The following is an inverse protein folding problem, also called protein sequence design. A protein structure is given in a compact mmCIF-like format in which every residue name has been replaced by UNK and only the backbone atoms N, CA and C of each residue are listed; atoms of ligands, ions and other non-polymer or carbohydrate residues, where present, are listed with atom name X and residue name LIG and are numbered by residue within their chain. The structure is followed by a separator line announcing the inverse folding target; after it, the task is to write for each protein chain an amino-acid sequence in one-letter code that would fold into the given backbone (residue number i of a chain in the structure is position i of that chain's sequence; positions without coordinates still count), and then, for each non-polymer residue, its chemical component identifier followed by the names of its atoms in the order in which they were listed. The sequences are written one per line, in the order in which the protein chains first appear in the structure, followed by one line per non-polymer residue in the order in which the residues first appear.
data_IF_389160487703
#
_entry.id   IF_389160487703
#
_cell.length_a   1.000
_cell.length_b   1.000
_cell.length_c   1.000
_cell.angle_alpha   90.00
_cell.angle_beta   90.00
_cell.angle_gamma   90.00
#
_symmetry.space_group_name_H-M   'P 1'
#
loop_
_entity.id
_entity.type
_entity.pdbx_description
1 polymer ?
#
# COMPACT_ATOMS: atom_id res chain seq x y z
N UNK A 1 -5.65 21.78 -14.79
CA UNK A 1 -4.48 21.81 -14.67
C UNK A 1 -4.00 20.64 -15.74
N UNK A 2 -2.22 20.66 -15.89
CA UNK A 2 -1.67 19.59 -15.86
C UNK A 2 -0.78 19.24 -15.67
N UNK A 3 -0.85 17.70 -14.58
CA UNK A 3 0.28 17.10 -13.84
C UNK A 3 0.55 15.89 -14.30
N UNK A 4 2.15 15.90 -13.71
CA UNK A 4 2.91 14.93 -13.60
C UNK A 4 2.45 14.09 -12.68
N UNK A 5 2.66 12.62 -12.26
CA UNK A 5 2.98 11.70 -11.61
C UNK A 5 4.21 11.07 -11.45
N UNK A 6 5.16 11.07 -10.45
CA UNK A 6 6.35 10.04 -10.77
C UNK A 6 6.84 9.56 -9.24
N UNK A 7 7.17 8.18 -9.38
CA UNK A 7 7.23 7.33 -8.18
C UNK A 7 6.96 6.11 -8.28
N UNK A 8 6.29 5.87 -8.73
CA UNK A 8 5.42 4.49 -9.01
C UNK A 8 5.98 3.58 -9.73
N UNK A 9 5.73 2.54 -9.87
CA UNK A 9 6.28 1.96 -10.65
C UNK A 9 5.68 1.76 -12.07
N UNK A 10 4.50 1.62 -12.19
CA UNK A 10 3.36 1.26 -12.71
C UNK A 10 2.17 1.40 -13.06
N UNK A 11 1.13 1.89 -13.61
CA UNK A 11 -0.11 2.16 -13.80
C UNK A 11 -0.61 1.52 -15.14
N UNK A 12 -1.75 0.93 -15.27
CA UNK A 12 -2.24 0.20 -14.07
C UNK A 12 -1.77 -1.43 -13.54
N UNK A 13 -1.58 -1.11 -12.23
CA UNK A 13 -1.05 -2.38 -11.81
C UNK A 13 -1.07 -2.59 -9.89
N UNK A 14 -1.27 -3.73 -9.65
CA UNK A 14 -1.42 -4.30 -8.39
C UNK A 14 -0.39 -4.74 -7.93
N UNK A 15 0.85 -4.59 -8.26
CA UNK A 15 2.29 -4.54 -7.22
C UNK A 15 2.31 -3.90 -6.19
N UNK A 16 1.60 -2.94 -5.88
CA UNK A 16 2.12 -1.90 -4.43
C UNK A 16 1.30 -0.92 -4.27
N UNK A 17 0.84 -0.43 -3.22
CA UNK A 17 0.20 0.46 -2.50
C UNK A 17 0.32 1.45 -3.10
N UNK A 18 1.54 2.19 -3.47
CA UNK A 18 1.85 3.37 -4.48
C UNK A 18 1.16 3.25 -5.49
N UNK A 19 1.03 2.43 -6.43
CA UNK A 19 0.74 1.83 -7.86
C UNK A 19 -0.67 1.91 -7.83
N UNK A 20 -1.80 1.38 -6.61
CA UNK A 20 -3.03 1.51 -6.61
C UNK A 20 -3.24 3.49 -6.57
N UNK A 21 -2.75 3.93 -5.13
CA UNK A 21 -2.72 5.28 -4.91
C UNK A 21 -2.69 6.37 -6.11
N UNK A 22 -1.77 5.68 -7.30
CA UNK A 22 -1.00 6.34 -8.15
C UNK A 22 -2.25 6.71 -8.73
N UNK A 23 -3.41 5.79 -9.46
CA UNK A 23 -3.89 4.75 -10.76
C UNK A 23 -5.22 6.23 -9.91
N UNK A 24 -5.46 5.40 -8.40
CA UNK A 24 -7.29 5.70 -8.04
C UNK A 24 -7.11 7.04 -8.06
N UNK A 25 -5.95 8.02 -8.14
CA UNK A 25 -6.07 9.60 -7.84
C UNK A 25 -5.56 9.88 -8.95
N UNK A 26 -4.87 9.75 -10.33
CA UNK A 26 -4.55 9.84 -11.47
C UNK A 26 -6.31 9.94 -12.14
N UNK A 27 -6.75 8.79 -12.27
CA UNK A 27 -7.72 8.79 -12.60
C UNK A 27 -9.14 9.38 -12.70
N UNK A 28 -10.04 9.89 -11.11
CA UNK A 28 -10.31 10.44 -11.03
C UNK A 28 -9.95 11.78 -11.07
N UNK A 29 -8.68 12.65 -10.79
CA UNK A 29 -8.11 13.87 -11.13
C UNK A 29 -8.56 14.07 -12.84
N UNK A 30 -8.31 13.17 -13.75
CA UNK A 30 -8.67 13.29 -15.03
C UNK A 30 -10.47 13.48 -15.42
N UNK A 31 -10.90 12.74 -14.58
CA UNK A 31 -12.56 12.95 -14.61
C UNK A 31 -12.75 14.52 -14.08
N UNK A 32 -11.97 14.95 -13.04
CA UNK A 32 -12.04 16.27 -12.38
C UNK A 32 -11.41 17.03 -13.46
N UNK A 33 -11.62 17.55 -14.97
CA UNK A 33 -10.83 17.93 -15.89
C UNK A 33 -9.82 18.26 -16.37
N UNK A 34 -8.65 17.53 -15.18
CA UNK A 34 -7.06 17.90 -15.41
C UNK A 34 -6.92 16.88 -16.33
N UNK A 35 -5.29 17.46 -16.78
CA UNK A 35 -4.72 16.33 -18.08
C UNK A 35 -3.10 16.01 -16.97
N UNK A 36 -3.83 14.36 -16.93
CA UNK A 36 -2.95 13.77 -16.00
C UNK A 36 -1.67 13.03 -16.78
N UNK A 37 -0.50 13.05 -17.00
CA UNK A 37 0.57 12.58 -17.24
C UNK A 37 1.28 11.47 -16.14
N UNK A 38 1.62 10.01 -16.15
CA UNK A 38 2.10 9.17 -15.54
C UNK A 38 3.34 8.45 -15.60
N UNK A 39 4.17 8.57 -15.17
CA UNK A 39 5.73 8.30 -15.80
C UNK A 39 5.80 6.60 -15.02
N UNK A 40 5.89 5.80 -15.68
CA UNK A 40 6.24 4.63 -15.84
C UNK A 40 7.15 3.80 -16.19
N UNK A 41 7.61 3.18 -14.56
CA UNK A 41 9.20 2.53 -15.03
C UNK A 41 9.42 1.18 -16.20
N UNK A 42 9.92 1.26 -16.94
CA UNK A 42 10.49 0.16 -17.89
C UNK A 42 10.66 -1.53 -16.90
N UNK A 43 10.19 -2.52 -17.15
CA UNK A 43 10.65 -3.38 -17.01
C UNK A 43 9.43 -4.85 -16.75
N UNK A 44 9.48 -5.81 -16.28
CA UNK A 44 8.32 -6.66 -15.80
C UNK A 44 7.94 -6.65 -14.44
N UNK A 45 6.46 -7.05 -14.18
CA UNK A 45 5.96 -7.34 -13.12
C UNK A 45 6.98 -8.18 -11.66
N UNK A 46 6.75 -7.57 -10.46
CA UNK A 46 7.76 -8.34 -9.82
C UNK A 46 7.36 -9.95 -9.38
N UNK A 47 5.75 -9.99 -9.39
CA UNK A 47 5.52 -11.27 -9.45
C UNK A 47 5.84 -12.18 -10.57
N UNK A 48 6.37 -11.76 -11.60
CA UNK A 48 6.00 -12.58 -12.65
C UNK A 48 5.42 -11.68 -14.16
N UNK A 49 5.89 -12.57 -15.22
CA UNK A 49 5.62 -12.12 -16.73
C UNK A 49 3.92 -12.09 -17.17
N UNK A 50 3.38 -13.38 -16.57
CA UNK A 50 2.08 -13.54 -16.29
C UNK A 50 1.47 -12.40 -15.78
N UNK A 51 2.03 -11.59 -15.04
CA UNK A 51 0.76 -10.42 -14.49
C UNK A 51 1.71 -8.93 -15.24
N UNK A 52 2.18 -9.21 -15.92
CA UNK A 52 2.73 -7.60 -16.61
C UNK A 52 1.56 -7.06 -17.74
N UNK A 53 1.29 -6.24 -17.75
CA UNK A 53 -0.13 -5.25 -18.44
C UNK A 53 0.84 -5.21 -19.77
N UNK A 54 -0.18 -5.01 -20.81
CA UNK A 54 0.70 -4.75 -22.17
C UNK A 54 0.93 -3.14 -22.04
N UNK A 55 2.13 -2.84 -22.65
CA UNK A 55 2.69 -1.23 -22.44
C UNK A 55 1.53 -0.64 -22.99
N UNK A 56 0.51 0.20 -22.43
CA UNK A 56 -0.28 1.24 -22.95
C UNK A 56 0.49 2.35 -23.25
N UNK A 57 -0.35 3.44 -23.77
CA UNK A 57 0.18 4.71 -23.56
C UNK A 57 -0.95 5.68 -22.88
N UNK A 58 -2.04 5.43 -23.06
CA UNK A 58 -3.39 6.20 -22.45
C UNK A 58 -3.71 4.97 -21.25
N UNK A 59 -4.60 5.24 -20.38
CA UNK A 59 -5.38 4.47 -19.20
C UNK A 59 -6.37 5.30 -18.38
N UNK A 60 -7.90 5.13 -18.80
CA UNK A 60 -8.81 6.03 -18.41
C UNK A 60 -8.54 7.43 -18.40
N UNK A 61 -7.79 7.82 -19.81
CA UNK A 61 -7.86 8.93 -19.77
C UNK A 61 -6.42 9.64 -19.26
N UNK A 62 -5.62 8.75 -18.55
CA UNK A 62 -4.39 9.48 -18.03
C UNK A 62 -2.88 8.76 -19.39
N UNK A 63 -2.27 9.77 -19.26
CA UNK A 63 -1.46 9.64 -20.50
C UNK A 63 0.07 8.73 -19.53
N UNK A 64 0.26 7.93 -20.28
CA UNK A 64 1.27 7.06 -19.85
C UNK A 64 2.53 7.22 -20.23
N UNK A 65 3.48 7.34 -19.82
CA UNK A 65 4.96 7.36 -20.31
C UNK A 65 5.78 6.86 -19.64
N UNK A 66 6.37 5.56 -20.30
CA UNK A 66 7.56 4.93 -19.93
C UNK A 66 9.22 5.30 -20.00
N UNK A 67 9.72 5.25 -19.08
CA UNK A 67 10.67 5.51 -18.67
C UNK A 67 12.09 4.74 -18.96
N UNK A 68 13.00 4.67 -19.49
CA UNK A 68 13.85 3.50 -19.52
C UNK A 68 14.45 3.37 -18.25
N UNK A 69 14.96 2.16 -17.39
CA UNK A 69 14.77 2.39 -16.39
C UNK A 69 16.41 1.28 -16.12
N UNK A 70 17.38 0.73 -15.68
CA UNK A 70 18.17 -0.28 -15.31
C UNK A 70 17.51 -1.17 -14.33
N UNK A 71 17.45 -2.52 -14.65
CA UNK A 71 16.79 -3.45 -13.84
C UNK A 71 18.01 -3.99 -12.44
N UNK A 72 18.86 -2.43 -12.25
CA UNK A 72 19.81 -2.72 -10.69
C UNK A 72 19.14 -2.81 -9.65
N UNK A 73 18.41 -3.20 -8.56
CA UNK A 73 17.92 -3.08 -7.77
C UNK A 73 18.53 -2.16 -6.85
N UNK A 74 20.12 -1.46 -6.95
CA UNK A 74 20.17 0.36 -6.43
C UNK A 74 19.74 0.95 -7.00
N UNK A 75 20.06 1.13 -8.26
CA UNK A 75 20.10 2.45 -9.52
C UNK A 75 18.65 2.60 -10.03
N UNK A 76 17.91 1.84 -10.02
CA UNK A 76 16.98 1.65 -10.33
C UNK A 76 15.74 2.99 -10.50
N UNK A 77 15.39 3.19 -9.15
CA UNK A 77 14.88 4.17 -8.06
C UNK A 77 15.66 5.40 -8.65
N UNK A 78 16.52 5.38 -9.05
CA UNK A 78 17.16 6.36 -8.47
C UNK A 78 17.44 7.46 -10.25
N UNK A 79 17.72 6.20 -11.31
CA UNK A 79 17.77 6.58 -12.46
C UNK A 79 16.94 6.75 -12.89
N UNK A 80 15.57 6.23 -12.76
CA UNK A 80 14.39 6.43 -12.99
C UNK A 80 13.73 7.64 -12.56
N UNK A 81 13.96 8.26 -11.30
CA UNK A 81 13.55 9.37 -10.69
C UNK A 81 13.86 10.77 -11.51
N UNK A 82 15.13 10.51 -12.01
CA UNK A 82 16.14 11.20 -12.64
C UNK A 82 15.55 11.89 -13.82
N UNK A 83 15.47 11.01 -14.76
CA UNK A 83 15.15 10.56 -16.09
C UNK A 83 13.60 11.15 -16.15
N UNK A 84 13.26 10.76 -15.13
CA UNK A 84 11.41 11.05 -15.24
C UNK A 84 11.22 12.40 -15.24
N UNK A 85 12.31 12.96 -13.98
CA UNK A 85 12.16 14.29 -13.69
C UNK A 85 12.60 15.17 -15.15
N UNK A 86 13.74 14.68 -15.46
CA UNK A 86 14.48 15.47 -16.47
C UNK A 86 13.07 15.97 -17.76
N UNK A 87 12.52 14.75 -18.05
CA UNK A 87 11.47 14.45 -19.01
C UNK A 87 10.57 15.63 -18.61
N UNK A 88 9.75 15.39 -17.45
CA UNK A 88 8.62 16.37 -16.71
C UNK A 88 8.89 17.80 -17.45
N UNK A 89 10.44 18.28 -17.37
CA UNK A 89 10.76 19.54 -17.35
C UNK A 89 10.22 20.12 -18.85
N UNK A 90 10.62 19.45 -19.73
CA UNK A 90 9.94 19.55 -21.42
C UNK A 90 8.96 19.91 -21.68
N UNK A 91 7.80 19.39 -20.66
CA UNK A 91 6.54 19.53 -20.66
C UNK A 91 5.50 20.74 -20.63
N UNK A 92 5.81 21.57 -19.95
CA UNK A 92 5.44 22.44 -19.02
C UNK A 92 3.96 21.79 -18.27
N UNK A 93 4.52 21.04 -17.15
CA UNK A 93 3.55 21.22 -15.86
C UNK A 93 3.31 21.98 -15.50
N UNK A 94 2.14 21.80 -14.54
CA UNK A 94 1.21 23.08 -13.53
C UNK A 94 1.97 22.89 -12.37
N UNK A 95 1.44 21.31 -12.06
CA UNK A 95 2.31 20.68 -10.73
C UNK A 95 3.36 19.16 -11.45
N UNK A 96 3.86 18.99 -10.42
CA UNK A 96 5.07 17.70 -10.45
C UNK A 96 4.26 17.30 -8.81
N UNK A 97 3.81 15.64 -8.86
CA UNK A 97 3.75 14.83 -7.57
C UNK A 97 4.18 13.56 -7.49
N UNK A 98 5.30 14.08 -6.66
CA UNK A 98 6.29 12.94 -6.33
C UNK A 98 5.76 12.10 -5.19
N UNK A 99 5.81 10.91 -5.52
CA UNK A 99 5.15 9.74 -4.79
C UNK A 99 6.55 9.00 -4.13
N UNK A 100 6.81 9.32 -2.66
CA UNK A 100 7.99 8.54 -1.74
C UNK A 100 8.82 9.00 -1.71
N UNK A 101 10.02 8.78 -0.87
CA UNK A 101 11.25 9.50 -0.23
C UNK A 101 12.11 9.44 -1.70
N UNK A 102 12.40 8.53 -2.31
CA UNK A 102 13.07 8.20 -3.27
C UNK A 102 13.08 8.96 -4.29
N UNK A 103 11.93 8.91 -4.38
CA UNK A 103 11.81 10.22 -5.81
C UNK A 103 11.66 11.41 -5.78
N UNK A 104 11.22 11.84 -4.16
CA UNK A 104 11.19 12.89 -3.78
C UNK A 104 12.95 13.38 -3.73
N UNK A 105 13.80 12.77 -4.18
CA UNK A 105 15.56 13.29 -4.06
C UNK A 105 15.50 14.41 -5.14
N UNK A 106 14.61 14.04 -5.94
CA UNK A 106 14.59 14.94 -6.92
C UNK A 106 13.67 16.35 -7.62
N UNK A 107 12.90 16.50 -6.31
CA UNK A 107 11.87 17.53 -6.00
C UNK A 107 12.43 18.97 -6.13
N UNK A 108 13.90 19.34 -5.90
CA UNK A 108 14.11 20.47 -6.36
C UNK A 108 14.95 20.90 -7.65
N UNK A 109 14.58 20.42 -8.23
CA UNK A 109 15.12 20.20 -9.81
C UNK A 109 13.65 21.37 -10.25
N UNK A 110 12.59 20.61 -10.55
CA UNK A 110 11.40 21.36 -10.88
C UNK A 110 11.49 23.06 -10.26
N UNK A 111 11.65 22.94 -9.12
CA UNK A 111 11.83 24.07 -8.33
C UNK A 111 12.47 25.51 -8.69
N UNK A 112 13.89 25.09 -9.37
CA UNK A 112 14.68 25.69 -10.03
C UNK A 112 13.55 26.41 -11.13
N UNK A 113 13.12 25.78 -11.99
CA UNK A 113 12.23 26.28 -12.85
C UNK A 113 10.76 26.61 -12.48
N UNK A 114 10.13 27.26 -11.16
CA UNK A 114 9.02 27.86 -10.99
C UNK A 114 7.75 26.82 -11.15
N UNK A 115 8.20 25.47 -11.35
CA UNK A 115 7.10 24.34 -11.48
C UNK A 115 6.52 24.09 -10.11
N UNK A 116 5.34 24.11 -9.77
CA UNK A 116 4.96 23.66 -8.48
C UNK A 116 5.04 22.29 -7.81
N UNK A 117 5.69 21.66 -6.85
CA UNK A 117 6.08 20.57 -6.51
C UNK A 117 5.33 20.41 -4.96
N UNK A 118 4.87 18.60 -5.65
CA UNK A 118 4.33 18.03 -4.14
C UNK A 118 4.50 16.92 -4.22
N UNK A 119 4.97 16.48 -2.59
CA UNK A 119 5.20 15.17 -2.32
C UNK A 119 4.24 14.43 -1.43
N UNK A 120 4.24 13.24 -1.68
CA UNK A 120 3.44 12.28 -0.88
C UNK A 120 4.20 11.24 -0.08
N UNK A 121 4.24 11.27 1.38
CA UNK A 121 5.47 10.38 1.46
C UNK A 121 4.11 9.51 2.33
N UNK A 122 4.18 7.95 1.46
CA UNK A 122 4.01 6.45 1.85
C UNK A 122 4.56 6.30 2.82
N UNK A 123 4.96 6.26 3.71
CA UNK A 123 5.99 6.01 5.28
C UNK A 123 7.20 6.47 5.29
N UNK A 124 7.67 5.95 6.51
CA UNK A 124 9.21 6.06 6.32
C UNK A 124 10.11 4.96 6.12
N UNK A 125 9.86 5.17 4.56
CA UNK A 125 11.00 3.91 4.04
C UNK A 125 11.87 3.62 4.21
N UNK A 126 12.79 4.33 4.92
CA UNK A 126 14.22 4.28 5.36
C UNK A 126 14.03 3.28 6.61
N UNK A 127 13.24 3.09 7.42
CA UNK A 127 13.32 2.16 8.59
C UNK A 127 12.85 0.87 7.81
N UNK A 128 12.42 0.07 6.66
CA UNK A 128 12.06 -0.92 6.53
C UNK A 128 13.55 -1.54 6.16
N UNK A 129 13.49 -2.62 6.94
CA UNK A 129 14.71 -3.60 6.79
C UNK A 129 15.81 -4.18 5.72
N UNK A 130 14.64 -3.99 4.46
CA UNK A 130 15.33 -4.47 2.99
C UNK A 130 16.56 -3.23 2.59
N UNK A 131 16.65 -1.41 3.54
CA UNK A 131 17.52 -1.07 2.77
C UNK A 131 18.87 -0.98 3.76
N UNK A 132 19.57 -1.00 2.68
CA UNK A 132 21.34 -1.34 3.52
C UNK A 132 21.89 0.00 3.23
N UNK A 133 22.80 0.71 4.39
CA UNK A 133 23.75 1.50 4.10
C UNK A 133 23.19 2.71 3.19
N UNK A 134 23.79 2.44 1.75
CA UNK A 134 23.47 3.69 0.59
C UNK A 134 21.88 3.85 0.60
N UNK A 135 21.09 3.21 0.40
CA UNK A 135 20.23 3.08 0.17
C UNK A 135 19.42 4.08 0.84
N UNK A 136 19.62 3.50 2.16
CA UNK A 136 19.19 4.17 3.41
C UNK A 136 19.16 5.74 3.41
N UNK A 137 20.44 6.25 3.27
CA UNK A 137 21.43 7.88 2.76
C UNK A 137 20.61 8.25 1.96
N UNK A 138 20.50 7.57 0.72
CA UNK A 138 19.62 8.24 -0.64
C UNK A 138 18.01 8.32 -0.13
N UNK A 139 17.03 7.80 0.86
CA UNK A 139 15.96 7.92 0.94
C UNK A 139 15.71 8.93 2.02
N UNK A 140 16.67 9.24 3.17
CA UNK A 140 16.55 10.06 3.70
C UNK A 140 17.23 11.67 3.03
N UNK A 141 18.38 11.46 2.10
CA UNK A 141 18.32 12.29 1.23
C UNK A 141 17.10 12.96 0.52
N UNK A 142 16.15 12.12 -0.16
CA UNK A 142 14.99 12.81 -0.46
C UNK A 142 14.16 13.06 0.31
N UNK A 143 13.69 12.52 1.61
CA UNK A 143 13.50 13.56 2.72
C UNK A 143 13.80 14.23 3.11
N UNK A 144 14.74 14.72 3.12
CA UNK A 144 15.27 16.27 3.32
C UNK A 144 15.08 17.22 2.45
N UNK A 145 15.15 16.94 0.96
CA UNK A 145 14.59 17.66 -0.32
C UNK A 145 13.04 17.82 -0.09
N UNK A 146 12.01 16.73 0.09
CA UNK A 146 11.10 17.24 0.18
C UNK A 146 10.93 18.17 1.39
N UNK A 147 11.20 17.94 2.60
CA UNK A 147 10.88 18.82 3.85
C UNK A 147 11.64 20.45 3.52
N UNK A 148 12.84 20.76 2.72
CA UNK A 148 13.11 21.97 2.11
C UNK A 148 12.94 23.03 0.89
N UNK A 149 12.41 21.60 -0.18
CA UNK A 149 11.75 22.07 -1.41
C UNK A 149 10.65 22.17 -2.12
N UNK A 150 9.94 21.09 -1.61
CA UNK A 150 9.06 20.99 -2.18
C UNK A 150 7.43 22.15 -1.45
N UNK A 151 6.76 22.44 -2.20
CA UNK A 151 5.67 23.57 -2.14
C UNK A 151 4.61 23.04 -0.83
N UNK A 152 4.15 21.61 -1.46
CA UNK A 152 3.59 20.93 -0.03
C UNK A 152 3.57 19.30 -0.32
N UNK A 153 3.61 18.95 1.38
CA UNK A 153 4.09 17.76 1.33
C UNK A 153 2.81 16.93 2.55
N UNK A 154 2.24 15.84 1.35
CA UNK A 154 1.12 15.37 1.64
C UNK A 154 1.83 13.84 2.38
N UNK A 155 1.16 13.38 4.11
CA UNK A 155 1.39 12.28 4.64
C UNK A 155 -0.09 11.80 5.07
N UNK A 156 0.19 10.04 4.95
CA UNK A 156 -0.66 9.49 5.58
C UNK A 156 -0.89 9.17 6.92
N UNK A 157 -0.31 9.71 7.86
CA UNK A 157 -0.42 9.30 9.48
C UNK A 157 -0.27 10.76 10.19
N UNK A 158 -0.96 10.65 11.15
CA UNK A 158 -0.34 11.96 12.00
C UNK A 158 0.91 11.93 12.95
N UNK A 159 1.36 10.61 13.30
CA UNK A 159 2.74 10.34 13.39
C UNK A 159 3.98 10.60 12.22
N UNK A 160 3.53 10.46 11.14
CA UNK A 160 4.28 11.01 10.13
C UNK A 160 4.38 12.35 10.43
N UNK A 161 3.02 13.06 10.22
CA UNK A 161 2.76 14.19 10.18
C UNK A 161 4.22 15.14 11.24
N UNK A 162 3.59 14.46 12.63
CA UNK A 162 4.42 14.84 13.79
C UNK A 162 6.08 14.73 13.80
N UNK A 163 6.04 13.62 13.29
CA UNK A 163 7.67 13.08 12.35
C UNK A 163 8.31 14.75 11.80
N UNK A 164 7.50 14.89 10.77
CA UNK A 164 8.27 16.42 9.83
C UNK A 164 8.14 17.33 10.43
N UNK A 165 7.42 17.41 11.30
CA UNK A 165 7.54 18.88 12.24
C UNK A 165 8.69 18.87 13.22
N UNK A 166 8.76 17.83 13.98
CA UNK A 166 9.67 17.48 14.72
C UNK A 166 11.41 17.44 14.18
N UNK A 167 11.18 16.48 13.14
CA UNK A 167 12.74 16.51 13.04
C UNK A 167 13.26 17.59 11.65
N UNK A 168 12.12 18.33 11.19
CA UNK A 168 12.80 19.21 10.33
C UNK A 168 11.78 21.16 10.47
N UNK A 169 10.96 21.11 11.46
CA UNK A 169 10.55 22.00 11.32
C UNK A 169 9.11 22.71 10.36
N UNK A 170 8.95 21.49 9.23
CA UNK A 170 8.22 21.48 8.05
C UNK A 170 6.79 20.72 8.55
N UNK A 171 5.92 21.80 8.20
CA UNK A 171 4.20 21.02 8.25
C UNK A 171 3.94 20.48 6.89
N UNK A 172 3.06 19.55 7.47
CA UNK A 172 2.97 18.92 6.45
C UNK A 172 1.35 18.37 6.34
N UNK A 173 0.64 18.21 5.36
CA UNK A 173 -1.15 18.27 5.02
C UNK A 173 -1.24 16.64 5.08
N UNK A 174 -2.05 16.41 6.65
CA UNK A 174 -2.46 14.89 6.34
C UNK A 174 -3.88 14.42 5.30
N UNK A 175 -3.45 13.96 4.61
CA UNK A 175 -4.65 13.28 3.26
C UNK A 175 -4.04 11.82 3.34
N UNK A 176 -5.17 11.26 3.60
CA UNK A 176 -4.94 9.54 3.34
C UNK A 176 -5.49 9.20 1.86
N UNK A 177 -5.39 7.71 2.32
CA UNK A 177 -5.46 7.12 1.38
C UNK A 177 -6.65 6.91 0.60
N UNK A 178 -7.27 6.82 0.06
CA UNK A 178 -9.03 6.40 -0.01
C UNK A 178 -9.51 4.78 -0.03
N UNK A 179 -10.39 4.87 -0.17
CA UNK A 179 -10.78 2.72 -0.43
C UNK A 179 -12.29 3.24 -1.47
N UNK A 180 -12.76 2.14 -2.04
CA UNK A 180 -14.02 1.86 -2.64
C UNK A 180 -14.83 1.06 -2.33
N UNK A 181 -16.19 1.18 -2.16
CA UNK A 181 -16.77 0.28 -1.76
C UNK A 181 -17.18 -0.90 -2.63
N UNK A 182 -16.60 -2.21 -2.53
CA UNK A 182 -16.12 -3.46 -3.12
C UNK A 182 -17.68 -3.60 -3.66
N UNK A 183 -17.57 -4.98 -5.04
CA UNK A 183 -18.28 -5.58 -4.86
C UNK A 183 -18.31 -6.95 -4.34
N UNK A 184 -19.31 -7.21 -3.17
CA UNK A 184 -19.02 -8.84 -2.19
C UNK A 184 -19.42 -10.08 -3.55
N UNK A 185 -17.89 -10.79 -3.99
CA UNK A 185 -18.02 -11.82 -4.23
C UNK A 185 -18.59 -13.17 -3.34
N UNK A 186 -18.86 -14.16 -4.72
CA UNK A 186 -18.74 -15.56 -4.07
C UNK A 186 -17.57 -16.53 -3.68
N UNK A 187 -17.30 -17.32 -3.58
CA UNK A 187 -16.16 -18.10 -3.63
C UNK A 187 -15.88 -19.32 -4.30
N UNK A 188 -16.54 -19.34 -6.27
CA UNK A 188 -16.53 -20.19 -6.81
C UNK A 188 -14.91 -20.44 -7.52
N UNK A 189 -14.39 -19.59 -7.23
CA UNK A 189 -12.85 -19.93 -7.97
C UNK A 189 -11.40 -20.50 -7.15
N UNK A 190 -11.94 -19.49 -5.78
CA UNK A 190 -11.04 -19.93 -4.48
C UNK A 190 -11.36 -21.69 -4.34
N UNK A 191 -12.38 -22.00 -4.18
CA UNK A 191 -13.18 -23.03 -3.67
C UNK A 191 -12.59 -24.46 -5.03
N UNK A 192 -12.69 -23.74 -6.46
CA UNK A 192 -11.76 -24.60 -7.66
C UNK A 192 -10.43 -24.63 -7.08
N UNK A 193 -10.00 -23.70 -6.71
CA UNK A 193 -8.70 -23.40 -6.81
C UNK A 193 -7.30 -24.09 -5.73
N UNK A 194 -8.33 -23.70 -4.42
CA UNK A 194 -7.44 -23.92 -3.51
C UNK A 194 -8.86 -24.84 -2.17
N UNK A 195 -9.61 -25.20 -2.87
CA UNK A 195 -10.66 -25.76 -1.66
C UNK A 195 -11.08 -25.28 -0.66
N UNK A 196 -11.55 -23.45 -0.64
CA UNK A 196 -11.46 -23.04 0.22
C UNK A 196 -13.22 -23.05 0.04
N UNK A 197 -13.74 -22.10 1.49
CA UNK A 197 -15.24 -21.66 1.73
C UNK A 197 -15.71 -20.61 2.17
N UNK A 198 -16.31 -19.83 1.68
CA UNK A 198 -16.34 -18.30 2.42
C UNK A 198 -17.04 -18.39 4.08
N UNK A 199 -16.50 -17.77 4.49
CA UNK A 199 -16.08 -17.92 5.96
C UNK A 199 -15.69 -19.42 6.74
N UNK A 200 -14.59 -19.96 5.61
CA UNK A 200 -14.20 -21.08 6.03
C UNK A 200 -12.86 -20.79 6.35
N UNK A 201 -11.80 -19.32 6.36
CA UNK A 201 -10.60 -19.64 7.10
C UNK A 201 -9.98 -18.17 7.09
N UNK A 202 -8.96 -18.53 7.81
CA UNK A 202 -7.95 -17.33 8.45
C UNK A 202 -7.52 -16.47 7.06
N UNK A 203 -7.42 -15.04 6.98
CA UNK A 203 -6.70 -14.76 5.52
C UNK A 203 -5.67 -13.53 5.86
N UNK A 204 -4.55 -13.78 5.40
CA UNK A 204 -3.41 -12.11 5.10
C UNK A 204 -2.99 -12.40 3.67
N UNK A 205 -3.18 -11.03 3.54
CA UNK A 205 -3.03 -10.67 1.89
C UNK A 205 -2.27 -9.39 2.05
N UNK A 206 -1.09 -9.58 1.30
CA UNK A 206 0.03 -8.33 1.13
C UNK A 206 1.19 -8.84 0.62
N UNK A 207 2.34 -7.91 0.77
CA UNK A 207 3.74 -8.21 0.44
C UNK A 207 4.06 -9.28 1.24
N UNK A 208 4.75 -10.52 0.77
CA UNK A 208 5.65 -11.09 1.19
C UNK A 208 7.08 -10.57 1.58
N UNK A 209 7.33 -9.70 2.97
CA UNK A 209 7.99 -9.30 3.57
C UNK A 209 8.48 -9.13 4.87
N UNK A 210 10.12 -9.50 5.41
CA UNK A 210 9.85 -9.43 6.70
C UNK A 210 9.03 -8.36 7.81
N UNK A 211 9.10 -6.94 7.24
CA UNK A 211 8.40 -5.25 7.95
C UNK A 211 6.82 -5.84 8.04
N UNK A 212 6.71 -6.93 7.51
CA UNK A 212 4.74 -7.42 7.31
C UNK A 212 4.39 -8.79 8.55
N UNK A 213 5.47 -9.50 9.46
CA UNK A 213 5.37 -9.96 10.29
C UNK A 213 4.63 -11.53 9.97
N UNK A 214 4.91 -11.92 8.66
CA UNK A 214 4.20 -12.93 8.31
C UNK A 214 4.50 -14.14 9.40
N UNK A 215 5.85 -14.44 9.62
CA UNK A 215 6.73 -15.64 10.69
C UNK A 215 5.59 -15.06 11.85
N UNK A 216 5.16 -14.13 12.56
CA UNK A 216 4.72 -14.02 14.04
C UNK A 216 3.08 -15.00 13.98
N UNK A 217 2.50 -14.34 12.74
CA UNK A 217 1.29 -15.37 12.34
C UNK A 217 1.66 -17.14 12.14
N UNK A 218 2.34 -17.38 11.60
CA UNK A 218 2.56 -18.51 11.36
C UNK A 218 2.93 -18.98 12.61
N UNK A 219 3.69 -18.98 13.61
CA UNK A 219 3.82 -19.26 14.82
C UNK A 219 2.75 -19.37 15.74
N UNK A 220 2.00 -18.07 15.67
CA UNK A 220 0.78 -17.92 16.19
C UNK A 220 -0.09 -18.60 16.16
N UNK A 221 -0.64 -18.97 14.91
CA UNK A 221 -1.30 -19.80 14.03
C UNK A 221 -1.09 -21.65 14.73
N UNK A 222 0.46 -21.86 14.83
CA UNK A 222 0.77 -22.97 15.16
C UNK A 222 0.56 -23.72 16.26
N UNK A 223 0.44 -22.84 17.26
CA UNK A 223 -0.19 -22.75 18.75
C UNK A 223 -1.87 -23.49 18.72
N UNK A 224 -2.35 -22.66 17.99
CA UNK A 224 -3.90 -23.06 17.13
C UNK A 224 -4.94 -24.16 17.28
N UNK A 225 -5.40 -24.79 18.43
CA UNK A 225 -6.38 -26.27 17.51
C UNK A 225 -7.57 -25.25 16.82
N UNK A 226 -7.43 -25.71 15.44
CA UNK A 226 -8.37 -25.25 14.30
C UNK A 226 -8.17 -26.00 13.29
N UNK A 227 -9.37 -26.17 12.27
CA UNK A 227 -9.62 -26.71 11.26
C UNK A 227 -9.69 -25.81 10.42
N UNK A 228 -9.79 -24.91 10.51
CA UNK A 228 -10.11 -22.80 9.37
C UNK A 228 -8.65 -23.43 8.79
N UNK A 229 -7.81 -23.09 7.54
CA UNK A 229 -6.72 -22.91 6.81
C UNK A 229 -6.01 -21.89 7.16
N UNK A 230 -5.14 -21.73 7.28
CA UNK A 230 -4.44 -20.03 7.43
C UNK A 230 -4.10 -19.84 5.71
N UNK A 231 -4.61 -18.93 4.84
CA UNK A 231 -4.45 -18.36 3.82
C UNK A 231 -3.15 -17.15 3.70
N UNK A 232 -2.21 -17.68 3.23
CA UNK A 232 -1.07 -16.45 2.85
C UNK A 232 -1.13 -15.79 1.71
N UNK A 233 -1.86 -14.77 1.11
CA UNK A 233 -2.12 -14.48 0.02
C UNK A 233 -1.09 -13.10 -0.61
N UNK A 234 -0.04 -13.47 -1.37
CA UNK A 234 0.83 -12.30 -1.51
C UNK A 234 2.32 -13.08 -2.14
N UNK A 235 2.86 -12.35 -3.03
CA UNK A 235 4.14 -12.43 -3.86
C UNK A 235 5.62 -11.80 -3.28
N UNK A 236 6.72 -12.39 -3.31
CA UNK A 236 7.88 -12.14 -2.43
C UNK A 236 7.98 -10.53 -3.81
N UNK A 237 8.51 -10.05 -2.58
CA UNK A 237 9.20 -8.62 -3.10
C UNK A 237 10.54 -8.66 -3.23
N UNK A 238 11.44 -9.31 -3.72
CA UNK A 238 13.31 -8.92 -3.68
C UNK A 238 13.30 -9.64 -2.04
N UNK A 239 12.70 -10.78 -1.60
CA UNK A 239 12.76 -11.36 -0.11
C UNK A 239 12.43 -13.06 -0.52
N UNK A 240 13.18 -13.36 -1.21
CA UNK A 240 13.20 -14.77 -1.76
C UNK A 240 13.09 -15.83 -0.58
N UNK A 241 14.10 -15.38 0.26
CA UNK A 241 14.69 -16.10 1.40
C UNK A 241 14.07 -16.21 2.08
N UNK A 242 13.55 -14.91 2.63
CA UNK A 242 12.10 -14.86 3.46
C UNK A 242 10.82 -16.12 3.15
N UNK A 243 10.47 -15.56 1.86
CA UNK A 243 9.37 -16.49 1.87
C UNK A 243 10.18 -17.85 1.66
N UNK A 244 11.19 -18.33 1.16
CA UNK A 244 11.81 -19.79 2.01
C UNK A 244 11.38 -20.70 3.38
N UNK A 245 11.95 -19.04 3.46
CA UNK A 245 11.56 -19.64 5.23
C UNK A 245 10.31 -19.90 6.16
N UNK A 246 9.47 -19.11 5.35
CA UNK A 246 8.19 -19.14 5.76
C UNK A 246 7.27 -20.36 5.34
N UNK A 247 7.86 -21.15 4.20
CA UNK A 247 7.29 -22.07 3.67
C UNK A 247 7.79 -23.12 4.34
N UNK A 248 9.23 -23.33 4.94
CA UNK A 248 9.98 -24.25 6.09
C UNK A 248 8.97 -24.40 7.48
N UNK A 249 9.02 -23.18 7.55
CA UNK A 249 7.64 -22.86 9.08
C UNK A 249 6.49 -23.24 8.98
N UNK A 250 5.86 -23.33 7.88
CA UNK A 250 4.34 -24.00 7.58
C UNK A 250 4.60 -25.36 7.02
N UNK A 251 5.85 -26.12 7.04
CA UNK A 251 5.51 -27.10 6.88
C UNK A 251 5.20 -28.28 7.85
N UNK A 252 4.12 -29.02 7.56
CA UNK A 252 3.06 -30.15 8.19
C UNK A 252 1.57 -29.39 8.59
N UNK A 253 1.58 -27.85 8.32
CA UNK A 253 0.46 -27.09 9.21
C UNK A 253 -0.65 -26.89 8.41
N UNK A 254 -1.99 -26.68 7.96
CA UNK A 254 -2.78 -26.21 7.26
C UNK A 254 -2.63 -24.95 7.24
N UNK A 255 -1.62 -24.31 6.83
CA UNK A 255 -1.35 -23.24 5.99
C UNK A 255 -1.53 -23.55 3.96
N UNK A 256 -2.14 -22.44 3.87
CA UNK A 256 -1.79 -22.13 1.97
C UNK A 256 -1.47 -21.06 1.49
N UNK A 257 -0.23 -21.36 0.86
CA UNK A 257 0.09 -20.20 0.00
C UNK A 257 -0.19 -19.87 -1.48
N UNK A 258 -0.93 -19.00 -1.53
CA UNK A 258 -1.41 -18.60 -3.01
C UNK A 258 -0.37 -17.80 -4.04
N UNK A 259 0.28 -17.86 -3.72
CA UNK A 259 1.51 -16.26 -4.39
C UNK A 259 0.63 -15.06 -4.58
N UNK A 260 1.26 -14.71 -5.40
CA UNK A 260 -0.16 -13.21 -6.35
C UNK A 260 -0.56 -13.30 -6.61
N UNK A 261 -1.48 -12.99 -6.13
CA UNK A 261 -3.01 -12.66 -6.89
C UNK A 261 -4.14 -11.75 -7.40
N UNK A 262 -5.02 -11.48 -8.20
CA UNK A 262 -5.08 -10.08 -8.41
C UNK A 262 -7.33 -10.98 -9.21
N UNK A 263 -7.73 -9.73 -9.51
CA UNK A 263 -9.24 -9.61 -9.83
C UNK A 263 -10.09 -10.66 -9.14
N UNK A 264 -10.52 -11.33 -9.61
CA UNK A 264 -12.06 -12.17 -9.06
C UNK A 264 -11.35 -13.18 -7.67
N UNK A 265 -10.14 -13.75 -7.79
CA UNK A 265 -9.52 -14.79 -6.93
C UNK A 265 -9.39 -13.88 -5.67
N UNK A 266 -8.70 -12.66 -6.23
CA UNK A 266 -8.38 -11.57 -4.81
C UNK A 266 -9.83 -10.95 -3.83
N UNK A 267 -10.59 -10.70 -4.92
CA UNK A 267 -12.00 -10.18 -4.32
C UNK A 267 -12.49 -11.32 -4.05
N UNK A 268 -12.95 -12.36 -3.97
CA UNK A 268 -13.13 -13.71 -3.52
C UNK A 268 -12.62 -14.12 -2.38
N UNK A 269 -11.44 -14.03 -1.89
CA UNK A 269 -10.91 -13.85 -0.91
C UNK A 269 -10.69 -13.12 0.53
N UNK A 270 -11.02 -11.62 -0.22
CA UNK A 270 -11.65 -10.84 0.77
C UNK A 270 -12.84 -10.96 1.32
N UNK A 271 -13.73 -11.51 0.32
CA UNK A 271 -15.08 -11.22 0.94
C UNK A 271 -15.54 -12.78 1.42
N UNK A 272 -15.13 -13.89 1.56
CA UNK A 272 -15.33 -14.87 1.89
C UNK A 272 -13.80 -15.20 3.14
N UNK A 273 -13.06 -14.48 3.64
CA UNK A 273 -12.47 -14.57 4.99
C UNK A 273 -13.09 -14.60 6.15
N UNK A 274 -13.04 -15.70 7.24
CA UNK A 274 -13.61 -15.43 8.30
C UNK A 274 -13.00 -14.16 9.22
N UNK A 275 -12.02 -14.11 9.57
CA UNK A 275 -11.13 -13.00 10.04
C UNK A 275 -9.61 -12.82 9.09
N UNK A 276 -9.47 -11.20 9.07
CA UNK A 276 -8.19 -10.39 8.43
C UNK A 276 -7.47 -10.23 9.37
N UNK A 277 -5.68 -10.89 9.04
CA UNK A 277 -4.82 -10.16 10.23
C UNK A 277 -3.82 -9.84 9.12
N UNK A 278 -3.28 -8.62 9.99
CA UNK A 278 -2.62 -8.11 9.35
C UNK A 278 -1.07 -8.06 10.47
N UNK A 279 0.50 -8.56 10.52
CA UNK A 279 0.81 -8.95 11.57
C UNK A 279 2.28 -7.84 11.71
N UNK A 280 1.45 -6.63 11.12
CA UNK A 280 3.04 -5.95 10.61
C UNK A 280 3.50 -5.15 11.61
N UNK A 281 4.83 -4.86 11.42
CA UNK A 281 5.91 -3.71 12.49
C UNK A 281 5.93 -2.70 11.80
N UNK A 282 5.59 -2.85 10.82
CA UNK A 282 6.13 -1.15 10.08
C UNK A 282 4.99 -0.97 8.57
N UNK A 283 4.17 0.52 8.49
CA UNK A 283 2.98 0.73 7.64
C UNK A 283 3.18 1.92 7.33
N UNK A 284 2.60 2.43 5.88
CA UNK A 284 2.48 3.61 6.20
C UNK A 284 0.85 4.26 6.05
N UNK A 285 0.56 3.42 5.55
CA UNK A 285 -0.97 3.43 5.51
C UNK A 285 -1.65 2.16 4.40
N UNK A 286 -1.85 0.97 5.38
CA UNK A 286 -2.23 -0.20 4.83
C UNK A 286 -3.37 -0.62 3.84
N UNK A 287 -3.00 -0.16 2.66
CA UNK A 287 -3.96 -0.31 1.58
C UNK A 287 -5.22 -2.06 1.86
N UNK A 288 -4.13 -2.83 1.96
CA UNK A 288 -4.57 -4.60 2.26
C UNK A 288 -5.26 -4.39 3.65
N UNK A 289 -5.59 -3.35 4.50
CA UNK A 289 -6.70 -3.88 5.86
C UNK A 289 -7.46 -2.53 4.92
N UNK A 290 -7.29 -1.80 4.79
CA UNK A 290 -8.47 -0.47 4.13
C UNK A 290 -9.26 -1.94 3.12
N UNK A 291 -8.94 -2.66 2.14
CA UNK A 291 -9.62 -3.82 1.68
C UNK A 291 -10.07 -4.72 2.46
N UNK A 292 -9.72 -5.07 3.26
CA UNK A 292 -9.95 -6.06 4.25
C UNK A 292 -10.88 -5.05 5.15
N UNK A 293 -11.24 -4.57 5.81
CA UNK A 293 -12.31 -3.62 6.26
C UNK A 293 -13.37 -3.16 5.32
N UNK A 294 -13.40 -2.85 3.84
CA UNK A 294 -14.05 -2.31 2.87
C UNK A 294 -15.33 -3.48 2.09
N UNK A 295 -14.29 -4.57 2.85
CA UNK A 295 -14.79 -6.11 2.19
C UNK A 295 -15.91 -6.91 3.94
N UNK A 296 -15.90 -6.32 4.65
CA UNK A 296 -16.75 -6.56 6.00
C UNK A 296 -16.14 -7.29 6.50
N UNK A 297 -14.89 -7.54 6.72
CA UNK A 297 -14.39 -8.38 7.55
C UNK A 297 -13.84 -8.12 8.91
N UNK A 298 -13.77 -8.87 9.60
CA UNK A 298 -13.01 -8.50 11.01
C UNK A 298 -11.68 -8.59 11.32
N UNK A 299 -11.08 -7.46 11.34
CA UNK A 299 -9.40 -7.44 11.30
C UNK A 299 -8.98 -7.23 12.17
N UNK A 300 -7.93 -8.20 12.68
CA UNK A 300 -7.19 -8.34 13.71
C UNK A 300 -6.10 -7.41 13.29
N UNK A 301 -4.87 -6.49 14.24
CA UNK A 301 -4.08 -6.32 13.50
C UNK A 301 -2.98 -5.84 14.37
N UNK A 302 -1.63 -5.33 14.26
CA UNK A 302 -0.77 -4.85 15.26
C UNK A 302 -0.99 -3.72 16.01
N UNK A 303 -0.36 -3.59 17.21
CA UNK A 303 -1.30 -1.78 17.41
C UNK A 303 -0.06 -0.92 17.45
N UNK A 304 0.48 -0.74 15.98
CA UNK A 304 1.09 0.45 15.42
C UNK A 304 0.31 1.46 15.33
N UNK A 305 0.90 2.44 15.03
CA UNK A 305 0.07 3.92 15.13
C UNK A 305 -0.43 4.04 13.68
N UNK A 306 0.29 3.53 12.76
CA UNK A 306 -0.56 3.66 11.31
C UNK A 306 -1.98 2.76 11.53
N UNK A 307 -1.95 1.48 11.82
CA UNK A 307 -2.96 0.55 12.38
C UNK A 307 -4.24 1.12 13.06
N UNK A 308 -4.00 1.85 13.86
CA UNK A 308 -4.68 2.36 14.74
C UNK A 308 -5.27 3.78 14.93
N UNK A 309 -4.51 4.77 13.95
CA UNK A 309 -4.75 5.42 13.71
C UNK A 309 -6.04 5.45 12.34
N UNK A 310 -5.81 4.27 11.91
CA UNK A 310 -6.47 4.04 10.69
C UNK A 310 -7.81 3.15 10.78
N UNK A 311 -7.67 2.58 11.96
CA UNK A 311 -9.09 1.62 12.15
C UNK A 311 -9.77 1.85 13.38
N UNK A 312 -9.43 2.93 14.53
CA UNK A 312 -10.02 3.37 15.80
C UNK A 312 -10.36 2.11 16.35
N UNK A 313 -11.54 2.44 16.68
CA UNK A 313 -12.46 1.05 17.38
C UNK A 313 -13.37 -0.28 16.66
N UNK A 314 -12.85 -0.43 15.20
CA UNK A 314 -13.33 -0.84 13.94
C UNK A 314 -12.41 -2.19 13.93
N UNK A 315 -11.01 -2.24 14.67
CA UNK A 315 -10.54 -3.56 14.35
C UNK A 315 -10.18 -4.29 15.81
N UNK A 316 -9.97 -5.19 15.91
CA UNK A 316 -9.07 -5.64 17.08
C UNK A 316 -7.49 -5.99 17.48
N UNK A 317 -6.96 -5.61 18.12
CA UNK A 317 -5.35 -5.09 18.43
C UNK A 317 -4.74 -6.37 19.12
N UNK A 318 -3.62 -6.66 18.42
CA UNK A 318 -2.57 -7.17 19.36
C UNK A 318 -1.20 -6.76 19.36
N UNK A 319 -0.55 -6.84 20.64
CA UNK A 319 1.15 -6.11 20.58
C UNK A 319 1.94 -6.63 19.75
N UNK A 320 2.43 -5.75 19.01
CA UNK A 320 3.13 -6.09 17.93
C UNK A 320 4.59 -6.71 17.93
N UNK A 321 5.05 -7.64 17.49
CA UNK A 321 5.81 -8.82 17.82
C UNK A 321 5.49 -9.59 18.59
N UNK A 322 4.52 -9.18 19.25
CA UNK A 322 4.38 -10.94 20.57
C UNK A 322 3.04 -12.07 19.70
N UNK A 323 3.92 -12.76 19.96
CA UNK A 323 3.28 -13.83 18.70
C UNK A 323 2.15 -14.17 20.47
N UNK A 324 2.19 -14.67 21.39
CA UNK A 324 1.67 -15.41 22.44
C UNK A 324 0.27 -13.86 22.30
N UNK A 325 0.23 -13.25 22.31
CA UNK A 325 -1.01 -11.62 22.53
C UNK A 325 -1.58 -12.20 20.84
N UNK A 326 -0.73 -12.41 20.10
CA UNK A 326 -1.59 -12.79 18.65
C UNK A 326 -2.17 -14.00 18.66
N UNK A 327 -1.83 -15.09 19.03
CA UNK A 327 -2.46 -16.47 18.89
C UNK A 327 -3.61 -16.46 20.05
N UNK A 328 -3.76 -15.57 21.78
CA UNK A 328 -4.55 -15.76 22.07
C UNK A 328 -5.92 -14.77 21.76
N UNK A 329 -5.28 -13.83 20.59
CA UNK A 329 -6.28 -12.50 19.91
C UNK A 329 -7.34 -13.67 19.16
N UNK A 330 -6.36 -14.28 18.54
CA UNK A 330 -7.41 -15.34 17.37
C UNK A 330 -7.67 -16.27 18.00
N UNK A 331 -7.53 -17.28 18.90
CA UNK A 331 -8.35 -18.30 19.40
C UNK A 331 -9.55 -17.46 20.06
N UNK A 332 -9.62 -16.50 20.87
CA UNK A 332 -10.56 -15.69 21.18
C UNK A 332 -11.66 -15.42 19.91
N UNK A 333 -11.21 -14.78 19.14
CA UNK A 333 -11.69 -14.73 17.36
C UNK A 333 -12.77 -15.82 17.12
N UNK A 334 -11.63 -17.38 17.58
CA UNK A 334 -12.39 -18.17 16.75
C UNK A 334 -13.51 -18.74 17.61
N UNK A 335 -13.74 -18.76 18.95
CA UNK A 335 -14.52 -18.80 19.83
C UNK A 335 -15.65 -17.85 20.31
N UNK A 336 -15.33 -16.74 19.68
CA UNK A 336 -16.67 -15.90 19.79
C UNK A 336 -17.15 -15.47 18.61
N UNK A 337 -17.63 -16.10 17.47
CA UNK A 337 -18.40 -15.53 16.26
C UNK A 337 -19.74 -14.46 16.58
N UNK A 338 -20.23 -14.44 17.29
CA UNK A 338 -20.60 -13.05 17.66
C UNK A 338 -19.74 -11.56 17.43
N UNK A 339 -19.10 -11.54 18.40
CA UNK A 339 -17.90 -10.90 18.45
C UNK A 339 -17.25 -10.24 16.71
N UNK A 340 -16.70 -11.45 16.35
CA UNK A 340 -16.33 -11.87 14.57
C UNK A 340 -17.72 -10.84 14.05
N UNK A 341 -18.70 -10.99 13.91
CA UNK A 341 -20.07 -10.57 13.07
C UNK A 341 -20.31 -8.95 13.78
N UNK A 342 -19.61 -8.59 14.61
CA UNK A 342 -20.38 -7.38 14.88
C UNK A 342 -19.32 -6.48 14.18
N UNK A 343 -17.89 -7.19 14.07
CA UNK A 343 -17.01 -6.12 13.71
C UNK A 343 -17.04 -6.48 12.08
N UNK A 344 -17.55 -7.14 11.51
CA UNK A 344 -18.21 -7.89 10.01
C UNK A 344 -18.87 -6.49 9.58
N UNK A 345 -19.95 -6.03 10.62
CA UNK A 345 -21.07 -5.48 10.24
C UNK A 345 -20.95 -4.03 10.00
N UNK A 346 -19.96 -3.32 11.27
CA UNK A 346 -19.33 -2.16 11.26
C UNK A 346 -18.10 -1.42 10.55
N UNK A 347 -17.24 -2.28 10.29
CA UNK A 347 -15.70 -2.06 9.20
C UNK A 347 -15.98 -1.05 8.40
N UNK A 348 -16.95 -1.99 7.45
CA UNK A 348 -17.09 -1.52 6.09
C UNK A 348 -17.49 -0.18 5.86
N UNK A 349 -18.49 0.19 6.56
CA UNK A 349 -19.35 1.22 6.57
C UNK A 349 -18.52 2.53 7.13
N UNK A 350 -17.83 2.20 8.11
CA UNK A 350 -16.47 2.82 8.77
C UNK A 350 -15.81 3.62 7.49
N UNK A 351 -14.80 2.46 7.14
CA UNK A 351 -13.54 2.94 6.24
C UNK A 351 -14.20 3.53 4.97
N UNK A 352 -15.19 3.10 4.46
CA UNK A 352 -15.70 3.52 3.14
C UNK A 352 -16.45 4.84 3.05
N UNK A 353 -16.61 4.99 4.42
CA UNK A 353 -17.33 6.43 4.36
C UNK A 353 -16.69 7.33 5.12
N UNK A 354 -15.54 7.24 5.34
CA UNK A 354 -14.65 8.19 6.35
C UNK A 354 -13.20 8.07 5.44
N UNK A 355 -12.90 7.50 4.54
CA UNK A 355 -11.85 7.62 3.31
C UNK A 355 -12.05 7.52 1.63
N UNK A 356 -12.72 7.93 1.40
CA UNK A 356 -13.88 7.83 0.24
C UNK A 356 -12.38 8.48 -1.21
N UNK A 357 -12.30 7.89 -2.30
CA UNK A 357 -11.20 8.60 -3.01
C UNK A 357 -11.54 10.12 -3.52
N UNK A 358 -12.93 10.17 -3.88
CA UNK A 358 -13.73 11.51 -4.30
C UNK A 358 -13.12 12.62 -3.76
N UNK A 359 -13.75 12.51 -2.07
CA UNK A 359 -13.75 13.42 -1.55
C UNK A 359 -11.49 13.70 -1.42
N UNK A 360 -10.75 12.48 -0.87
CA UNK A 360 -9.77 12.41 -1.15
C UNK A 360 -8.85 13.22 -2.34
N UNK A 361 -9.12 13.12 -3.56
CA UNK A 361 -8.99 13.90 -4.84
C UNK A 361 -9.44 14.99 -4.97
N UNK A 362 -10.32 15.28 -4.22
CA UNK A 362 -10.73 17.05 -4.48
C UNK A 362 -9.79 17.57 -3.49
N UNK A 363 -9.79 17.47 -2.31
CA UNK A 363 -8.63 17.86 -1.45
C UNK A 363 -7.42 17.99 -1.71
N UNK A 364 -7.07 16.98 -2.93
CA UNK A 364 -5.06 16.90 -3.33
C UNK A 364 -5.16 18.19 -4.68
N UNK A 365 -6.57 17.88 -5.09
CA UNK A 365 -6.73 19.31 -6.15
C UNK A 365 -7.06 20.45 -5.73
N UNK A 366 -7.31 20.35 -4.73
CA UNK A 366 -7.12 21.90 -4.00
C UNK A 366 -6.23 22.76 -3.64
N UNK A 367 -4.89 21.33 -3.03
CA UNK A 367 -3.61 21.83 -1.99
C UNK A 367 -2.66 21.89 -3.77
N UNK A 368 -3.49 21.10 -5.16
CA UNK A 368 -2.15 21.35 -5.98
C UNK A 368 -2.91 22.87 -6.43
N UNK A 369 -4.09 23.63 -6.32
CA UNK A 369 -4.17 24.83 -6.68
C UNK A 369 -3.97 26.03 -5.40
N UNK A 370 -3.55 25.52 -4.32
CA UNK A 370 -2.99 26.51 -3.03
C UNK A 370 -4.28 26.78 -2.52
N UNK A 371 -5.80 26.21 -2.76
CA UNK A 371 -6.89 26.82 -1.69
C UNK A 371 -6.70 25.65 -0.90
N UNK A 372 -5.88 25.17 -0.16
CA UNK A 372 -5.85 24.14 1.18
C UNK A 372 -5.03 25.17 2.02
N UNK A 373 -5.43 25.88 3.26
CA UNK A 373 -5.26 26.89 4.18
C UNK A 373 -4.77 25.83 5.85
#
# INVERSE_FOLDING_TARGET
MKIAMIGHKRIPSREGGIEIVVEALSTRLVNLGNTVVCYNRSGGHVSGKQFSSKTQKNYEGVKLITVPTPQSKALNAVVYSFLATIKALFSRYDVIHYHAEGPAAMCFIPKLFGIRTVVTIHGLDWKRSKWGGFATKYLKFGEKNAAKYADEIIVLSKAVQKYFEDTYGRKTRYIPNGIEKPEIKGDEEIQKKYNLKKGGYILYLGRIVPEKGIHYLIDAYSGIDTEMPLVIAGGSSHSEEYFSQLKKQAEGKNIIFTDFVQGEILEELYSGAYIYVLPSDLEGMPISLMEAMSYSNCCLTSDIDECTELCTDYAIYFKKGDVKDLEDKMTYLLNNEDIVNNFKKNSADYIVSGFNWDDITEKTQRLYKGELN
#
